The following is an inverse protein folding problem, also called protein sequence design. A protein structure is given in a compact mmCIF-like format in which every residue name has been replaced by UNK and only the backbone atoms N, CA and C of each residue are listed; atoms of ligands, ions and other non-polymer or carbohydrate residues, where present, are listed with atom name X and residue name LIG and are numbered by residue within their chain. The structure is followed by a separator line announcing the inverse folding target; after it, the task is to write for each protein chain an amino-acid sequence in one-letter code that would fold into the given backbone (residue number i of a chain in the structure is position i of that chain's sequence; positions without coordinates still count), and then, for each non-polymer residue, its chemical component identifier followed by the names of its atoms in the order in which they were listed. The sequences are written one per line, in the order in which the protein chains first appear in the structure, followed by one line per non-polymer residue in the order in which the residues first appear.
data_IF_751591360130
#
_entry.id   IF_751591360130
#
_cell.length_a   1.000
_cell.length_b   1.000
_cell.length_c   1.000
_cell.angle_alpha   90.00
_cell.angle_beta   90.00
_cell.angle_gamma   90.00
#
_symmetry.space_group_name_H-M   'P 1'
#
loop_
_entity.id
_entity.type
_entity.pdbx_description
1 polymer ?
#
# COMPACT_ATOMS: atom_id res chain seq x y z
N UNK A 1 -10.73 -3.17 10.43
CA UNK A 1 -10.46 -2.61 9.47
C UNK A 1 -9.72 -1.25 9.65
N UNK A 2 -10.00 0.01 10.68
CA UNK A 2 -10.02 0.92 11.13
C UNK A 2 -7.83 1.04 11.30
N UNK A 3 -7.29 -0.25 11.89
CA UNK A 3 -5.77 -0.45 12.17
C UNK A 3 -4.94 -0.52 11.05
N UNK A 4 -5.76 -1.58 10.10
CA UNK A 4 -5.32 -1.44 8.42
C UNK A 4 -5.14 -0.04 7.88
N UNK A 5 -5.78 0.59 8.15
CA UNK A 5 -6.12 2.18 7.18
C UNK A 5 -5.06 2.76 7.58
N UNK A 6 -4.71 2.82 9.42
CA UNK A 6 -3.82 3.46 9.68
C UNK A 6 -2.28 3.03 9.50
N UNK A 7 -2.18 1.89 9.52
CA UNK A 7 -1.16 1.13 8.91
C UNK A 7 -0.57 1.13 7.68
N UNK A 8 -1.32 1.19 6.45
CA UNK A 8 -1.21 1.59 5.25
C UNK A 8 -1.10 3.20 5.02
N UNK A 9 -0.94 3.85 5.79
CA UNK A 9 -0.84 5.71 5.78
C UNK A 9 0.45 5.88 6.21
N UNK A 10 1.01 4.80 7.49
CA UNK A 10 2.44 5.07 8.17
C UNK A 10 3.44 4.44 6.93
N UNK A 11 2.62 3.17 6.40
CA UNK A 11 3.47 2.91 5.40
C UNK A 11 4.06 3.90 4.05
N UNK A 12 2.49 4.53 4.05
CA UNK A 12 3.11 5.03 2.66
C UNK A 12 4.25 6.85 3.20
N UNK A 13 3.43 6.87 4.39
CA UNK A 13 4.50 8.02 5.12
C UNK A 13 6.02 7.87 5.18
N UNK A 14 6.61 6.52 5.63
CA UNK A 14 7.75 5.79 6.06
C UNK A 14 8.53 5.59 4.37
N UNK A 15 7.98 5.14 3.65
CA UNK A 15 8.32 5.32 1.92
C UNK A 15 8.76 6.79 1.47
N UNK A 16 7.61 8.03 1.93
CA UNK A 16 7.85 8.90 1.06
C UNK A 16 9.21 9.64 1.96
N UNK A 17 9.56 9.35 3.22
CA UNK A 17 10.51 9.42 3.60
C UNK A 17 11.36 9.01 3.44
N UNK A 18 11.83 7.86 3.11
CA UNK A 18 12.81 6.98 2.38
C UNK A 18 13.11 7.85 0.87
N UNK A 19 12.42 7.68 0.06
CA UNK A 19 12.14 8.85 -1.20
C UNK A 19 13.13 10.30 -1.22
N UNK A 20 12.80 11.23 -0.09
CA UNK A 20 13.01 11.88 0.42
C UNK A 20 14.62 11.90 0.87
N UNK A 21 14.99 10.91 1.59
CA UNK A 21 16.63 10.74 1.78
C UNK A 21 17.13 10.18 1.13
N UNK A 22 16.49 9.84 -0.09
CA UNK A 22 17.37 9.07 -1.22
C UNK A 22 17.85 10.23 -2.21
N UNK A 23 16.63 11.27 -2.72
CA UNK A 23 16.89 12.27 -3.62
C UNK A 23 18.08 13.07 -2.30
N UNK A 24 17.78 13.63 -1.36
CA UNK A 24 19.21 14.40 -0.39
C UNK A 24 20.25 13.67 -0.10
N UNK A 25 20.59 12.26 -0.24
CA UNK A 25 21.75 11.49 -0.55
C UNK A 25 22.50 11.68 -2.12
N UNK A 26 21.18 11.74 -2.76
CA UNK A 26 21.87 12.16 -4.40
C UNK A 26 22.70 13.24 -4.62
N UNK A 27 22.08 14.13 -3.94
CA UNK A 27 22.22 15.73 -3.96
C UNK A 27 23.67 15.79 -3.33
N UNK A 28 23.76 15.51 -2.16
CA UNK A 28 24.55 15.41 -1.18
C UNK A 28 26.42 14.86 -1.72
N UNK A 29 25.81 13.51 -2.42
CA UNK A 29 26.93 12.92 -3.60
C UNK A 29 27.58 14.02 -4.40
N UNK A 30 26.42 14.20 -5.33
CA UNK A 30 27.09 15.68 -6.51
C UNK A 30 27.41 16.84 -6.11
N UNK A 31 27.40 16.94 -4.76
CA UNK A 31 27.76 18.39 -4.28
C UNK A 31 29.65 17.63 -3.78
N UNK A 32 29.45 16.44 -2.95
CA UNK A 32 30.21 15.97 -2.77
C UNK A 32 32.00 15.65 -3.57
N UNK A 33 31.26 15.47 -5.17
CA UNK A 33 32.04 15.36 -6.43
C UNK A 33 32.02 16.53 -7.35
N UNK A 34 31.22 17.61 -7.04
CA UNK A 34 31.32 18.67 -7.80
C UNK A 34 32.91 19.94 -7.82
N UNK A 35 33.32 20.10 -8.87
CA UNK A 35 34.63 20.42 -9.35
C UNK A 35 35.50 19.30 -9.37
N UNK A 36 35.54 18.24 -9.06
CA UNK A 36 36.54 17.02 -8.70
C UNK A 36 36.86 16.33 -9.65
N UNK A 37 35.84 16.50 -11.09
CA UNK A 37 36.32 16.24 -12.36
C UNK A 37 35.80 14.63 -12.85
N UNK A 38 35.21 14.27 -11.14
CA UNK A 38 34.38 12.75 -11.42
C UNK A 38 33.38 12.41 -12.26
N UNK A 39 34.09 11.42 -13.11
CA UNK A 39 32.95 10.57 -13.96
C UNK A 39 31.72 10.02 -13.47
N UNK A 40 30.59 10.68 -14.30
CA UNK A 40 29.04 10.06 -13.61
C UNK A 40 29.08 9.01 -13.51
N UNK A 41 30.23 8.11 -14.09
CA UNK A 41 29.71 6.90 -13.55
C UNK A 41 30.45 6.90 -12.39
N UNK A 42 31.66 6.61 -11.99
CA UNK A 42 31.64 7.09 -10.71
C UNK A 42 30.79 7.94 -9.28
N UNK A 43 30.29 9.11 -9.74
CA UNK A 43 29.02 8.95 -8.74
C UNK A 43 27.91 8.48 -8.43
N UNK A 44 27.95 7.91 -9.81
CA UNK A 44 26.99 6.62 -9.87
C UNK A 44 26.89 5.54 -8.74
N UNK A 45 28.26 5.23 -8.83
CA UNK A 45 28.47 4.08 -8.58
C UNK A 45 28.17 4.32 -6.79
N UNK A 46 29.03 5.35 -6.34
CA UNK A 46 28.86 5.54 -4.89
C UNK A 46 27.45 5.80 -4.62
N UNK A 47 26.26 6.56 -5.03
CA UNK A 47 24.86 6.33 -4.94
C UNK A 47 24.14 5.14 -4.91
N UNK A 48 24.36 4.52 -5.70
CA UNK A 48 24.42 2.96 -5.87
C UNK A 48 24.99 2.13 -4.42
N UNK A 49 26.04 2.57 -3.65
CA UNK A 49 26.92 1.76 -2.62
C UNK A 49 25.77 2.33 -1.38
N UNK A 50 25.95 3.79 -1.42
CA UNK A 50 25.12 4.18 -0.31
C UNK A 50 23.93 4.68 -0.57
N UNK A 51 23.07 4.20 -1.47
CA UNK A 51 21.79 4.20 -1.70
C UNK A 51 21.15 2.79 -1.23
N UNK A 52 21.99 1.48 -0.79
CA UNK A 52 21.76 -0.04 -1.14
C UNK A 52 20.67 -0.24 0.27
N UNK A 53 20.86 0.30 1.45
CA UNK A 53 20.25 -0.19 2.65
C UNK A 53 18.65 0.32 2.42
N UNK A 54 18.33 1.80 1.83
CA UNK A 54 17.44 2.37 2.24
C UNK A 54 16.78 1.90 0.75
N UNK A 55 17.36 1.41 0.00
CA UNK A 55 16.74 1.32 -1.58
C UNK A 55 15.66 -0.13 -0.69
N UNK A 56 16.24 -1.23 0.07
CA UNK A 56 15.84 -2.32 0.43
C UNK A 56 15.03 -2.25 1.32
N UNK A 57 15.31 -1.03 2.56
CA UNK A 57 14.10 -0.97 3.34
C UNK A 57 13.06 -0.35 2.77
N UNK A 58 12.48 0.87 1.61
CA UNK A 58 11.78 0.71 0.95
C UNK A 58 11.30 -0.03 0.20
N UNK A 59 12.18 -1.27 -0.43
CA UNK A 59 11.33 -2.40 -0.98
C UNK A 59 10.74 -3.02 0.17
N UNK A 60 11.46 -3.32 1.19
CA UNK A 60 10.51 -4.02 2.15
C UNK A 60 9.16 -3.45 2.81
N UNK A 61 9.06 -2.47 2.69
CA UNK A 61 7.59 -1.40 3.14
C UNK A 61 6.98 -1.41 1.66
N UNK A 62 7.09 -1.23 0.56
CA UNK A 62 6.15 -1.63 -0.39
C UNK A 62 6.04 -2.86 -0.54
N UNK A 63 6.29 -3.89 -0.16
CA UNK A 63 5.74 -5.00 -0.26
C UNK A 63 5.07 -5.51 1.24
N UNK A 64 5.36 -4.53 2.05
CA UNK A 64 4.44 -5.20 3.63
C UNK A 64 3.01 -4.09 2.80
N UNK A 65 3.06 -2.63 2.74
CA UNK A 65 1.73 -1.83 1.88
C UNK A 65 0.86 -2.74 0.99
N UNK A 66 1.38 -3.55 -0.16
CA UNK A 66 0.86 -4.07 -1.14
C UNK A 66 -0.23 -5.42 -0.99
N UNK A 67 0.61 -6.05 0.75
CA UNK A 67 0.17 -7.24 0.96
C UNK A 67 -0.78 -7.19 1.86
N UNK A 68 -0.64 -6.01 3.00
CA UNK A 68 -1.75 -5.00 3.62
C UNK A 68 -2.73 -4.75 2.55
N UNK A 69 -2.91 -3.83 1.59
CA UNK A 69 -3.87 -3.59 0.65
C UNK A 69 -4.33 -4.77 -0.07
N UNK A 70 -4.23 -6.12 -0.23
CA UNK A 70 -4.38 -6.91 -0.95
C UNK A 70 -5.82 -7.44 0.02
N UNK A 71 -4.92 -7.51 1.84
CA UNK A 71 -5.63 -8.30 2.26
C UNK A 71 -7.09 -7.52 3.51
N UNK A 72 -6.75 -5.74 3.10
CA UNK A 72 -7.79 -5.21 3.01
C UNK A 72 -9.22 -5.37 1.55
N UNK A 73 -8.75 -5.43 0.85
CA UNK A 73 -9.71 -5.46 -0.70
C UNK A 73 -10.07 -6.79 -0.87
N UNK A 74 -9.30 -8.14 -0.07
CA UNK A 74 -10.15 -9.06 0.01
C UNK A 74 -11.46 -9.18 1.13
N UNK A 75 -10.52 -8.67 2.88
CA UNK A 75 -11.69 -8.56 3.39
C UNK A 75 -13.30 -7.94 3.02
N UNK A 76 -13.00 -6.62 2.10
CA UNK A 76 -14.04 -5.84 1.49
C UNK A 76 -14.61 -6.41 1.00
N UNK A 77 -14.12 -7.19 -0.07
CA UNK A 77 -14.97 -7.98 -1.09
C UNK A 77 -16.17 -9.13 -0.26
N UNK A 78 -15.37 -10.24 0.60
CA UNK A 78 -15.87 -10.78 1.91
C UNK A 78 -17.55 -9.93 2.34
N UNK A 79 -17.05 -8.71 2.97
CA UNK A 79 -18.07 -8.31 3.63
C UNK A 79 -19.27 -8.06 2.54
N UNK A 80 -18.85 -7.54 1.27
CA UNK A 80 -19.89 -7.14 0.29
C UNK A 80 -20.89 -8.34 -0.12
N UNK A 81 -20.04 -9.42 -0.59
CA UNK A 81 -20.57 -10.76 -0.86
C UNK A 81 -21.66 -11.07 0.32
N UNK A 82 -21.15 -11.10 2.05
CA UNK A 82 -22.13 -11.54 2.85
C UNK A 82 -23.21 -10.16 3.11
N UNK A 83 -22.90 -9.62 2.79
CA UNK A 83 -23.96 -8.14 2.84
C UNK A 83 -25.11 -8.48 1.88
N UNK A 84 -24.53 -8.68 0.83
CA UNK A 84 -25.68 -9.05 -0.62
C UNK A 84 -26.82 -10.53 -0.15
N UNK A 85 -26.14 -11.19 0.00
CA UNK A 85 -26.51 -12.87 0.48
C UNK A 85 -27.44 -12.57 1.75
N UNK A 86 -27.23 -11.46 2.79
CA UNK A 86 -28.24 -11.79 3.73
C UNK A 86 -29.20 -10.64 2.91
N UNK A 87 -28.87 -9.75 2.06
CA UNK A 87 -29.78 -8.54 1.53
C UNK A 87 -31.18 -9.58 0.63
N UNK A 88 -30.08 -10.71 -0.11
CA UNK A 88 -31.56 -11.95 -0.95
C UNK A 88 -32.36 -12.48 -0.05
N UNK A 89 -31.50 -13.31 0.66
CA UNK A 89 -31.92 -14.28 1.50
C UNK A 89 -33.23 -13.37 2.47
N UNK A 90 -33.13 -12.19 2.87
CA UNK A 90 -34.03 -11.12 3.62
C UNK A 90 -35.43 -10.72 2.62
N UNK A 91 -34.45 -10.73 1.46
CA UNK A 91 -36.11 -10.49 -0.13
C UNK A 91 -36.98 -11.75 -0.20
N UNK A 92 -36.08 -12.94 -0.40
CA UNK A 92 -36.84 -14.12 -0.24
C UNK A 92 -37.99 -13.78 1.14
N UNK A 93 -37.36 -14.39 1.85
CA UNK A 93 -38.69 -14.64 3.44
C UNK A 93 -39.29 -13.10 3.08
N UNK A 94 -39.25 -12.50 2.74
CA UNK A 94 -40.46 -11.22 2.54
C UNK A 94 -41.73 -11.76 1.29
N UNK A 95 -40.99 -12.46 0.07
CA UNK A 95 -41.79 -12.83 -1.16
C UNK A 95 -42.70 -13.93 -0.42
N UNK A 96 -42.13 -15.13 0.46
CA UNK A 96 -42.90 -16.38 0.59
C UNK A 96 -43.81 -15.59 2.06
N UNK A 97 -43.37 -14.75 2.95
CA UNK A 97 -44.81 -14.48 3.78
C UNK A 97 -45.32 -13.70 3.35
N UNK A 98 -45.60 -12.69 1.86
CA UNK A 98 -46.20 -12.27 1.79
C UNK A 98 -47.28 -12.93 0.81
N UNK A 99 -46.84 -14.07 0.13
CA UNK A 99 -47.55 -15.15 -0.50
C UNK A 99 -48.37 -15.84 0.38
N UNK A 100 -47.92 -16.06 1.80
CA UNK A 100 -48.46 -17.08 2.52
C UNK A 100 -50.02 -15.89 3.03
N UNK A 101 -49.83 -14.79 3.31
CA UNK A 101 -50.58 -13.96 3.47
C UNK A 101 -51.73 -13.65 2.73
N UNK A 102 -51.62 -13.92 1.44
CA UNK A 102 -52.69 -13.98 0.08
C UNK A 102 -52.95 -14.96 -0.34
N UNK A 103 -52.79 -16.43 0.69
CA UNK A 103 -53.65 -17.54 0.70
C UNK A 103 -54.60 -17.76 2.12
N UNK A 104 -54.03 -16.75 2.77
CA UNK A 104 -55.24 -16.79 3.97
C UNK A 104 -56.37 -16.44 3.92
#
# INVERSE_FOLDING_TARGET
MRGWSDRLTDLDTEIKKIDTDLNSLYKDIEKRYEGTGASTAKIQAVYADEAYDLQIQRNSLALEQQSLATKYNSRLQEAQQNFSMRVQQHQLEMQEKNQYMSEL
#
